data_IF_652457720847
#
_entry.id   IF_652457720847
#
_cell.length_a   1.000
_cell.length_b   1.000
_cell.length_c   1.000
_cell.angle_alpha   90.00
_cell.angle_beta   90.00
_cell.angle_gamma   90.00
#
_symmetry.space_group_name_H-M   'P 1'
#
loop_
_entity.id
_entity.type
_entity.pdbx_description
1 polymer ?
#
# COMPACT_ATOMS: atom_id res chain seq x y z
N UNK A 1 22.50 16.39 10.90
CA UNK A 1 23.29 16.45 9.83
C UNK A 1 23.51 18.05 8.67
N UNK A 2 22.34 17.94 8.33
CA UNK A 2 22.28 19.45 7.34
C UNK A 2 21.42 20.44 8.06
N UNK A 3 21.21 20.59 9.82
CA UNK A 3 20.85 21.84 10.16
C UNK A 3 19.57 22.61 9.43
N UNK A 4 18.76 21.73 8.98
CA UNK A 4 17.55 22.70 7.89
C UNK A 4 16.79 21.29 8.62
N UNK A 5 15.43 22.35 8.86
CA UNK A 5 14.60 21.78 9.76
C UNK A 5 13.18 21.14 8.30
N UNK A 6 13.99 20.34 7.53
CA UNK A 6 13.24 19.59 6.43
C UNK A 6 11.98 19.19 6.57
N UNK A 7 11.80 18.24 7.84
CA UNK A 7 10.76 17.94 8.32
C UNK A 7 9.71 18.69 9.23
N UNK A 8 9.90 20.27 9.07
CA UNK A 8 8.51 20.87 9.26
C UNK A 8 7.57 21.17 8.02
N UNK A 9 8.09 20.90 6.95
CA UNK A 9 7.54 21.55 5.58
C UNK A 9 7.03 20.51 5.60
N UNK A 10 7.40 19.29 5.23
CA UNK A 10 6.48 17.75 5.33
C UNK A 10 5.26 17.20 5.61
N UNK A 11 4.26 17.37 5.04
CA UNK A 11 2.86 17.35 5.66
C UNK A 11 3.18 15.84 6.26
N UNK A 12 2.61 15.75 7.50
CA UNK A 12 2.85 15.14 8.54
C UNK A 12 3.73 14.41 9.21
N UNK A 13 4.64 15.42 9.28
CA UNK A 13 6.38 15.12 10.32
C UNK A 13 6.77 14.43 9.52
N UNK A 14 6.81 13.10 8.63
CA UNK A 14 7.20 12.16 8.08
C UNK A 14 7.58 12.46 6.47
N UNK A 15 8.98 11.75 6.42
CA UNK A 15 9.82 12.23 4.76
C UNK A 15 8.81 10.90 3.80
N UNK A 16 8.18 11.53 2.84
CA UNK A 16 7.53 10.67 1.79
C UNK A 16 8.07 9.70 0.42
N UNK A 17 9.43 10.96 0.43
CA UNK A 17 9.72 10.37 -1.24
C UNK A 17 11.34 10.04 -0.32
N UNK A 18 12.24 9.84 -1.96
CA UNK A 18 13.54 9.60 -1.23
C UNK A 18 14.07 10.54 -1.70
N UNK A 19 15.39 11.30 -0.83
CA UNK A 19 15.89 12.10 -0.97
C UNK A 19 17.60 11.84 -1.13
N UNK A 20 18.07 13.01 -2.04
CA UNK A 20 19.28 12.70 -1.69
C UNK A 20 20.37 13.84 -1.41
N UNK A 21 21.44 13.99 -0.48
CA UNK A 21 22.09 15.37 -0.32
C UNK A 21 23.66 15.06 0.34
N UNK A 22 24.12 16.25 0.12
CA UNK A 22 25.96 15.77 0.16
C UNK A 22 26.00 16.73 1.69
N UNK A 23 26.94 16.51 2.45
CA UNK A 23 27.61 17.04 3.90
C UNK A 23 28.58 16.93 3.52
N UNK A 24 29.66 17.73 4.33
CA UNK A 24 31.03 17.70 3.98
C UNK A 24 31.71 17.65 5.52
N UNK A 25 32.43 16.55 5.31
CA UNK A 25 32.97 17.02 7.05
C UNK A 25 34.35 16.18 7.13
N UNK A 26 35.11 17.18 7.58
CA UNK A 26 36.68 17.15 7.35
C UNK A 26 37.35 17.28 6.36
N UNK A 27 36.64 18.01 5.47
CA UNK A 27 36.98 18.61 3.97
C UNK A 27 36.60 17.09 2.87
N UNK A 28 36.51 16.08 3.45
CA UNK A 28 35.38 14.86 2.75
C UNK A 28 34.05 15.07 2.35
N UNK A 29 33.60 14.70 1.41
CA UNK A 29 32.24 14.73 0.98
C UNK A 29 31.34 13.25 1.31
N UNK A 30 30.47 13.12 1.76
CA UNK A 30 29.82 11.92 2.34
C UNK A 30 28.09 12.24 1.69
N UNK A 31 28.10 11.17 1.06
CA UNK A 31 26.29 11.50 0.30
C UNK A 31 25.66 10.96 1.03
N UNK A 32 24.48 11.42 1.66
CA UNK A 32 23.13 10.55 2.34
C UNK A 32 22.48 10.14 1.44
N UNK A 33 21.70 8.93 1.24
CA UNK A 33 19.94 9.02 0.65
C UNK A 33 18.87 8.51 1.74
N UNK A 34 17.98 9.54 1.88
CA UNK A 34 17.47 9.18 2.90
C UNK A 34 15.93 8.78 2.29
N UNK A 35 15.65 7.65 3.05
CA UNK A 35 14.43 6.93 2.47
C UNK A 35 13.71 6.90 3.56
N UNK A 36 12.17 7.06 3.50
CA UNK A 36 10.89 6.69 4.05
C UNK A 36 10.51 4.98 4.90
N UNK A 37 10.95 5.30 6.10
CA UNK A 37 10.47 4.28 7.21
C UNK A 37 9.56 3.32 7.11
N UNK A 38 8.42 4.08 6.39
CA UNK A 38 6.94 2.97 6.19
C UNK A 38 6.77 2.22 5.57
N UNK A 39 6.55 1.05 6.08
CA UNK A 39 6.35 -0.23 5.36
C UNK A 39 5.65 -0.43 3.68
N UNK A 40 4.87 0.23 3.61
CA UNK A 40 4.17 0.76 2.28
C UNK A 40 5.94 1.31 0.80
N UNK A 41 6.62 1.51 1.92
CA UNK A 41 7.80 2.17 0.55
C UNK A 41 9.14 1.02 1.15
N UNK A 42 8.86 -0.41 1.30
CA UNK A 42 10.16 -1.52 1.11
C UNK A 42 10.67 -1.17 -0.42
N UNK A 43 10.20 -1.23 -1.35
CA UNK A 43 10.48 -1.10 -2.72
C UNK A 43 11.93 0.14 -2.84
N UNK A 44 11.88 1.51 -1.98
CA UNK A 44 12.34 2.28 -2.08
C UNK A 44 13.46 2.29 -0.98
N UNK A 45 13.40 1.33 0.16
CA UNK A 45 14.51 0.76 0.87
C UNK A 45 15.49 -0.02 0.49
N UNK A 46 14.82 -1.24 -0.45
CA UNK A 46 15.89 -2.26 -1.12
C UNK A 46 17.03 -1.24 -2.07
N UNK A 47 15.86 -0.60 -2.95
CA UNK A 47 16.89 0.44 -4.05
C UNK A 47 18.05 1.30 -3.16
N UNK A 48 17.37 2.17 -2.31
CA UNK A 48 18.40 2.75 -1.36
C UNK A 48 19.42 1.76 -0.58
N UNK A 49 19.46 0.28 -0.12
CA UNK A 49 20.16 -0.15 -0.23
C UNK A 49 21.30 -0.26 -1.02
N UNK A 50 20.90 -1.40 -1.87
CA UNK A 50 21.52 -1.88 -3.54
C UNK A 50 22.49 -0.16 -4.11
N UNK A 51 22.15 1.24 -3.98
CA UNK A 51 22.95 2.13 -4.13
C UNK A 51 23.89 2.76 -3.55
N UNK A 52 23.81 2.48 -2.20
CA UNK A 52 24.35 2.72 -1.33
C UNK A 52 25.76 2.00 -0.78
N UNK A 53 26.66 2.57 -0.58
CA UNK A 53 27.99 1.93 0.05
C UNK A 53 27.83 1.31 1.43
N UNK A 54 27.20 2.08 2.45
CA UNK A 54 27.19 1.60 3.65
C UNK A 54 25.50 2.31 4.25
N UNK A 55 24.80 1.51 5.01
CA UNK A 55 23.73 1.37 5.70
C UNK A 55 23.73 1.84 6.73
N UNK A 56 22.94 3.53 7.59
CA UNK A 56 22.70 3.70 8.81
C UNK A 56 21.52 3.13 9.17
N UNK A 57 21.73 2.31 10.34
CA UNK A 57 20.47 1.96 11.02
C UNK A 57 20.33 2.75 12.32
N UNK A 58 18.72 3.38 12.02
CA UNK A 58 19.16 4.21 13.05
C UNK A 58 17.56 3.00 14.20
N UNK A 59 17.80 2.89 15.56
CA UNK A 59 16.86 2.21 16.14
C UNK A 59 17.01 3.29 17.43
N UNK A 60 15.81 3.26 18.18
CA UNK A 60 15.47 4.22 18.77
C UNK A 60 15.43 3.54 20.33
N UNK A 61 16.12 4.48 21.48
CA UNK A 61 16.44 3.35 22.73
C UNK A 61 15.31 3.52 23.61
N UNK A 62 14.02 4.15 23.12
CA UNK A 62 13.07 4.00 23.80
C UNK A 62 11.73 2.58 23.42
N UNK A 63 12.27 2.72 22.28
CA UNK A 63 11.01 2.16 21.17
C UNK A 63 11.58 0.36 20.77
N UNK A 64 12.39 0.05 21.07
CA UNK A 64 12.79 -1.29 20.75
C UNK A 64 13.29 -1.48 19.05
N UNK A 65 13.06 -2.66 19.00
CA UNK A 65 13.32 -3.18 17.62
C UNK A 65 11.67 -3.70 17.21
N UNK A 66 10.84 -2.63 16.10
CA UNK A 66 10.29 -3.22 15.04
C UNK A 66 10.44 -4.20 14.15
N UNK A 67 9.33 -4.65 13.50
CA UNK A 67 9.02 -5.25 12.07
C UNK A 67 9.92 -4.59 10.80
N UNK A 68 9.69 -3.20 10.72
CA UNK A 68 10.72 -2.36 10.01
C UNK A 68 11.96 -2.22 10.13
N UNK A 69 12.79 -2.29 11.39
CA UNK A 69 14.25 -2.70 11.67
C UNK A 69 14.71 -3.89 10.80
N UNK A 70 13.46 -4.94 11.50
CA UNK A 70 14.20 -6.38 10.53
C UNK A 70 13.93 -6.42 9.01
N UNK A 71 13.11 -5.53 8.59
CA UNK A 71 13.14 -5.41 6.97
C UNK A 71 14.27 -4.74 6.55
N UNK A 72 14.84 -3.57 7.50
CA UNK A 72 15.62 -2.99 6.98
C UNK A 72 16.95 -3.55 7.06
N UNK A 73 17.38 -3.99 8.11
CA UNK A 73 18.81 -5.58 8.38
C UNK A 73 18.23 -6.14 6.97
N UNK A 74 17.12 -7.16 6.41
CA UNK A 74 17.43 -7.69 5.73
C UNK A 74 17.51 -7.08 3.66
N UNK A 75 17.16 -5.88 4.20
CA UNK A 75 17.73 -5.43 2.40
C UNK A 75 19.31 -5.12 2.59
N UNK A 76 19.73 -4.59 3.66
CA UNK A 76 21.05 -4.42 3.71
C UNK A 76 21.48 -6.05 3.20
N UNK A 77 21.42 -6.57 3.84
CA UNK A 77 21.85 -8.44 3.56
C UNK A 77 21.89 -8.39 2.19
N UNK A 78 20.55 -8.42 1.93
CA UNK A 78 20.63 -8.59 0.29
C UNK A 78 21.23 -8.06 -0.48
N UNK A 79 21.49 -6.60 -0.17
CA UNK A 79 22.59 -6.25 -1.04
C UNK A 79 23.93 -6.16 -0.17
N UNK A 80 24.32 -6.95 0.40
CA UNK A 80 25.83 -6.97 0.49
C UNK A 80 26.49 -6.00 1.19
N UNK A 81 25.32 -4.92 1.87
CA UNK A 81 26.08 -3.63 2.25
C UNK A 81 26.61 -3.61 3.73
N UNK A 82 27.40 -3.12 4.18
CA UNK A 82 27.24 -3.17 5.57
C UNK A 82 26.92 -2.23 6.67
N UNK A 83 26.28 -2.87 7.61
CA UNK A 83 25.46 -2.17 8.03
C UNK A 83 25.74 -1.39 9.79
N UNK A 84 26.39 -0.09 9.63
CA UNK A 84 26.49 0.96 11.37
C UNK A 84 25.22 1.62 12.07
N UNK A 85 25.04 0.45 12.96
CA UNK A 85 24.05 1.04 14.38
C UNK A 85 24.16 2.32 15.01
N UNK A 86 22.65 3.21 14.24
CA UNK A 86 23.10 4.53 15.44
C UNK A 86 21.60 4.37 16.03
N UNK A 87 22.08 4.02 17.52
CA UNK A 87 21.26 3.87 18.86
C UNK A 87 20.56 5.77 19.17
N UNK A 88 19.32 6.06 18.89
CA UNK A 88 19.19 7.19 18.69
C UNK A 88 17.96 7.52 20.09
N UNK A 89 18.10 8.63 20.54
CA UNK A 89 17.03 9.02 21.90
C UNK A 89 17.76 8.92 23.09
N UNK A 90 19.21 8.98 23.46
CA UNK A 90 20.22 8.51 24.74
C UNK A 90 19.91 9.79 25.49
N UNK A 91 19.17 10.80 24.88
CA UNK A 91 18.72 11.80 25.96
C UNK A 91 17.70 11.53 26.87
N UNK A 92 16.83 11.06 26.52
CA UNK A 92 15.84 10.22 27.75
C UNK A 92 16.24 9.22 28.45
N UNK A 93 15.28 9.40 29.98
CA UNK A 93 15.66 8.75 30.83
C UNK A 93 15.26 7.78 31.05
N UNK A 94 14.46 6.69 30.17
CA UNK A 94 13.85 5.72 30.02
C UNK A 94 14.93 4.93 28.97
N UNK A 95 15.74 5.61 28.26
CA UNK A 95 16.23 5.08 27.23
C UNK A 95 17.18 3.96 27.55
N UNK A 96 17.16 2.77 26.78
CA UNK A 96 17.86 1.40 27.43
C UNK A 96 18.50 0.88 26.36
N UNK A 97 19.96 1.49 26.17
CA UNK A 97 20.89 1.69 24.53
C UNK A 97 21.43 -0.11 24.83
N UNK A 98 21.78 -0.91 26.07
CA UNK A 98 21.76 -1.82 25.93
C UNK A 98 21.00 -3.02 25.98
N UNK A 99 20.03 -3.00 26.10
CA UNK A 99 18.82 -4.17 25.80
C UNK A 99 18.46 -3.15 23.82
N UNK A 100 18.56 -2.95 23.41
CA UNK A 100 18.67 -2.75 21.66
C UNK A 100 19.91 -3.51 21.56
N UNK A 101 21.66 -3.22 22.05
CA UNK A 101 22.45 -3.74 21.77
C UNK A 101 21.83 -5.25 21.81
N UNK A 102 21.43 -5.80 22.95
CA UNK A 102 21.30 -7.63 22.70
C UNK A 102 19.92 -8.00 22.02
N UNK A 103 19.12 -7.18 21.38
CA UNK A 103 18.18 -7.93 20.25
C UNK A 103 18.69 -7.69 19.30
N UNK A 104 19.51 -6.84 18.72
CA UNK A 104 20.00 -6.62 17.68
C UNK A 104 21.09 -7.66 17.20
N UNK A 105 22.33 -7.88 18.36
CA UNK A 105 22.72 -9.60 18.11
C UNK A 105 21.57 -10.54 18.19
N UNK A 106 20.90 -10.70 18.62
CA UNK A 106 20.16 -11.89 18.14
C UNK A 106 19.55 -11.92 16.92
N UNK A 107 19.37 -10.68 16.33
CA UNK A 107 19.86 -10.42 14.66
C UNK A 107 20.67 -10.71 13.96
N UNK A 108 21.45 -10.99 14.28
CA UNK A 108 22.95 -11.41 13.43
C UNK A 108 24.13 -9.95 13.53
N UNK A 109 23.51 -9.20 14.48
CA UNK A 109 24.75 -7.88 14.41
C UNK A 109 25.54 -7.39 15.40
N UNK A 110 26.00 -8.43 15.62
CA UNK A 110 26.71 -8.62 16.48
C UNK A 110 27.84 -7.20 17.45
N UNK A 111 27.77 -6.63 18.33
CA UNK A 111 28.74 -5.54 18.41
C UNK A 111 30.30 -5.54 18.30
N UNK A 112 30.76 -5.16 17.83
CA UNK A 112 32.79 -4.95 18.29
C UNK A 112 33.53 -4.96 19.64
N UNK A 113 32.23 -3.94 20.62
CA UNK A 113 32.70 -4.68 21.64
C UNK A 113 32.84 -6.27 21.82
N UNK A 114 31.91 -7.09 21.67
CA UNK A 114 31.42 -8.48 22.03
C UNK A 114 32.10 -8.98 21.08
N UNK A 115 32.81 -8.64 20.28
CA UNK A 115 34.34 -9.10 19.12
C UNK A 115 33.15 -9.37 17.70
N UNK A 116 32.31 -8.70 17.35
CA UNK A 116 31.54 -8.45 16.47
C UNK A 116 32.13 -7.84 15.23
N UNK A 117 31.64 -7.33 14.64
CA UNK A 117 31.98 -6.33 13.20
C UNK A 117 31.08 -5.16 12.98
N UNK A 118 29.86 -5.23 14.19
CA UNK A 118 29.19 -4.24 13.98
C UNK A 118 29.70 -2.86 14.66
N UNK A 119 29.78 -1.61 14.13
CA UNK A 119 30.01 -0.48 14.70
C UNK A 119 28.68 -0.04 15.23
N UNK A 120 28.83 0.15 16.74
CA UNK A 120 27.16 0.89 17.38
C UNK A 120 27.90 2.44 17.62
N UNK A 121 26.76 3.20 17.47
CA UNK A 121 26.88 4.50 18.08
C UNK A 121 25.81 5.18 18.51
N UNK A 122 25.98 5.44 19.91
CA UNK A 122 24.89 6.39 20.32
C UNK A 122 24.62 7.53 20.41
N UNK A 123 23.78 8.23 19.95
CA UNK A 123 23.75 9.51 19.45
C UNK A 123 21.99 10.10 19.78
N UNK A 124 22.06 11.29 20.21
CA UNK A 124 20.77 11.97 20.31
C UNK A 124 20.49 12.76 18.86
N UNK A 125 19.74 12.89 18.32
CA UNK A 125 19.19 13.37 16.90
C UNK A 125 18.84 15.09 17.64
N UNK A 126 17.87 15.07 19.12
CA UNK A 126 17.44 16.31 19.24
C UNK A 126 18.32 17.46 19.82
N UNK A 127 19.61 16.78 20.75
CA UNK A 127 20.22 17.86 21.57
C UNK A 127 22.04 17.73 20.53
N UNK A 128 21.81 16.76 19.36
CA UNK A 128 23.10 16.65 18.38
C UNK A 128 24.12 15.86 18.89
N UNK A 129 24.11 15.10 20.09
CA UNK A 129 25.35 14.46 21.07
C UNK A 129 25.54 12.73 20.28
N UNK A 130 26.64 13.34 19.81
CA UNK A 130 27.18 11.98 19.68
C UNK A 130 27.57 11.67 17.72
N UNK A 131 27.04 12.77 17.00
CA UNK A 131 26.50 12.63 15.66
C UNK A 131 27.92 12.96 15.18
N UNK A 132 28.63 13.69 15.49
CA UNK A 132 29.91 13.56 15.56
C UNK A 132 30.76 12.46 15.10
N UNK A 133 30.82 11.35 16.11
CA UNK A 133 31.41 10.34 16.05
C UNK A 133 30.96 9.57 15.68
N UNK A 134 29.60 9.53 15.38
CA UNK A 134 28.27 8.66 13.78
C UNK A 134 29.37 9.20 12.53
N UNK A 135 29.69 10.15 12.55
CA UNK A 135 30.49 10.70 11.06
C UNK A 135 31.41 10.56 10.71
N UNK A 136 32.65 10.10 12.05
CA UNK A 136 33.85 9.71 12.23
C UNK A 136 33.90 8.22 11.25
N UNK A 137 33.05 7.98 12.17
CA UNK A 137 33.02 6.12 12.30
C UNK A 137 32.79 5.74 10.94
N UNK A 138 31.29 6.17 10.25
CA UNK A 138 31.15 6.20 8.82
C UNK A 138 32.42 6.53 7.83
N UNK A 139 33.04 7.41 8.08
CA UNK A 139 34.52 8.18 7.13
C UNK A 139 35.58 7.09 7.21
N UNK A 140 35.83 6.57 8.81
CA UNK A 140 36.91 5.33 9.07
C UNK A 140 36.31 4.16 8.25
N UNK A 141 35.16 3.29 8.33
CA UNK A 141 34.55 2.46 7.66
C UNK A 141 34.78 2.17 6.03
N UNK A 142 34.28 3.87 5.38
CA UNK A 142 34.65 3.80 3.90
C UNK A 142 35.77 4.06 3.89
N UNK A 143 36.74 4.26 4.87
CA UNK A 143 38.56 3.79 4.57
C UNK A 143 38.72 2.67 4.11
N UNK A 144 38.19 1.37 5.06
CA UNK A 144 38.46 -0.24 5.11
C UNK A 144 38.15 -0.38 4.31
N UNK A 145 36.85 -0.33 4.00
CA UNK A 145 36.76 -0.78 2.36
C UNK A 145 37.15 -0.42 1.50
N UNK A 146 38.17 1.17 1.71
CA UNK A 146 38.69 1.29 0.03
C UNK A 146 37.91 1.36 -0.80
N UNK A 147 36.56 2.40 -0.94
CA UNK A 147 36.02 3.03 -1.64
C UNK A 147 36.80 3.69 -3.34
N UNK A 148 36.73 2.67 -4.23
CA UNK A 148 37.60 3.56 -5.66
C UNK A 148 36.87 4.05 -6.59
N UNK A 149 36.67 4.70 -7.52
CA UNK A 149 35.75 5.59 -8.36
C UNK A 149 36.68 6.27 -9.28
N UNK A 150 36.87 5.89 -10.31
CA UNK A 150 37.33 6.62 -11.88
C UNK A 150 37.07 7.79 -11.94
N UNK A 151 37.09 9.13 -11.96
CA UNK A 151 36.26 9.99 -12.71
C UNK A 151 36.94 10.18 -14.34
N UNK A 152 38.01 9.57 -14.63
CA UNK A 152 38.21 10.22 -15.76
C UNK A 152 36.90 9.34 -16.81
N UNK A 153 36.20 8.01 -16.78
CA UNK A 153 35.38 7.61 -17.73
C UNK A 153 33.95 8.45 -17.32
N UNK A 154 33.25 7.75 -18.28
CA UNK A 154 32.27 8.22 -18.63
C UNK A 154 31.11 8.23 -17.78
N UNK A 155 30.13 9.47 -17.44
CA UNK A 155 29.23 9.44 -16.33
C UNK A 155 28.38 8.08 -15.99
N UNK A 156 28.36 7.04 -15.32
CA UNK A 156 27.13 6.12 -14.85
C UNK A 156 26.81 6.40 -13.81
N UNK A 157 25.57 5.91 -13.78
CA UNK A 157 24.66 6.42 -12.31
C UNK A 157 23.44 5.46 -11.78
N UNK A 158 23.01 5.33 -11.54
CA UNK A 158 21.44 5.32 -10.57
C UNK A 158 20.53 6.32 -10.44
N UNK A 159 19.20 5.86 -11.12
CA UNK A 159 18.32 7.21 -10.96
C UNK A 159 17.55 6.81 -9.12
N UNK A 160 17.64 7.61 -8.49
CA UNK A 160 17.11 7.54 -7.37
C UNK A 160 15.64 7.54 -7.21
N UNK A 161 15.26 8.92 -7.73
CA UNK A 161 14.22 9.32 -8.14
C UNK A 161 13.92 10.07 -9.28
N UNK A 162 12.67 10.39 -10.12
CA UNK A 162 12.18 10.81 -11.49
C UNK A 162 10.66 11.79 -10.51
N UNK A 163 10.41 13.01 -11.71
CA UNK A 163 9.32 13.78 -11.26
C UNK A 163 9.05 14.31 -12.66
N UNK A 164 8.17 14.96 -12.80
CA UNK A 164 7.51 15.84 -13.88
C UNK A 164 7.61 17.09 -13.61
N UNK A 165 8.52 17.88 -13.88
CA UNK A 165 8.40 19.30 -13.81
C UNK A 165 7.91 20.53 -14.10
N UNK A 166 6.67 21.49 -14.05
CA UNK A 166 5.72 22.05 -15.22
C UNK A 166 5.98 23.07 -16.30
N UNK A 167 7.57 23.34 -16.16
CA UNK A 167 8.87 24.62 -16.63
C UNK A 167 10.23 23.49 -16.88
N UNK A 168 10.37 22.62 -16.67
CA UNK A 168 11.52 21.93 -16.62
C UNK A 168 10.98 20.67 -17.60
N UNK A 169 10.33 20.44 -17.86
CA UNK A 169 9.49 19.12 -18.15
C UNK A 169 10.12 17.70 -16.86
N UNK A 170 10.12 16.71 -17.55
CA UNK A 170 10.58 15.35 -16.90
C UNK A 170 12.03 15.52 -16.72
N UNK A 171 12.32 15.48 -15.44
CA UNK A 171 13.50 14.85 -14.48
C UNK A 171 13.94 13.95 -13.88
N UNK A 172 14.93 13.70 -13.53
CA UNK A 172 15.56 12.79 -12.48
C UNK A 172 16.54 12.85 -11.52
N UNK A 173 16.46 12.56 -10.31
CA UNK A 173 17.35 12.90 -9.24
C UNK A 173 18.25 11.41 -9.71
N UNK A 174 19.63 11.75 -9.48
CA UNK A 174 20.44 10.32 -9.60
C UNK A 174 21.85 10.14 -8.81
N UNK A 175 22.23 9.37 -8.60
CA UNK A 175 23.66 8.98 -7.91
C UNK A 175 24.66 9.17 -9.09
N UNK A 176 25.98 9.70 -9.24
CA UNK A 176 26.77 9.08 -9.98
C UNK A 176 27.52 7.75 -9.37
N UNK A 177 27.74 6.93 -9.69
CA UNK A 177 28.47 5.95 -9.07
C UNK A 177 30.01 6.32 -9.94
N UNK A 178 30.15 6.31 -11.24
CA UNK A 178 31.70 6.01 -12.00
C UNK A 178 31.72 7.01 -13.31
N UNK A 179 32.63 8.05 -12.95
CA UNK A 179 32.98 8.68 -14.31
C UNK A 179 32.82 9.99 -14.05
N UNK A 180 32.36 10.61 -14.73
CA UNK A 180 31.84 12.31 -14.82
C UNK A 180 31.01 12.48 -15.80
N UNK A 181 29.99 13.03 -15.08
CA UNK A 181 28.51 13.32 -16.17
C UNK A 181 28.67 15.23 -15.95
N UNK A 182 28.93 15.68 -17.58
CA UNK A 182 28.96 17.05 -17.89
C UNK A 182 27.51 17.59 -18.67
N UNK A 183 27.04 18.60 -18.56
CA UNK A 183 26.42 19.01 -19.49
C UNK A 183 26.29 19.14 -21.05
N UNK A 184 25.33 18.93 -21.42
CA UNK A 184 25.29 18.80 -22.66
C UNK A 184 25.77 17.10 -23.71
N UNK A 185 26.12 16.11 -22.66
CA UNK A 185 26.27 14.89 -22.83
C UNK A 185 25.20 14.43 -23.39
N UNK A 186 25.47 13.20 -24.78
CA UNK A 186 24.04 12.78 -24.65
C UNK A 186 24.28 11.13 -23.79
N UNK A 187 22.93 10.07 -23.34
CA UNK A 187 22.90 9.22 -22.35
C UNK A 187 21.46 9.00 -22.48
N UNK A 188 22.01 7.38 -22.04
CA UNK A 188 20.78 6.48 -21.96
C UNK A 188 20.24 6.26 -20.74
N UNK A 189 18.92 6.55 -20.17
CA UNK A 189 18.60 6.00 -19.15
C UNK A 189 17.32 5.19 -19.41
N UNK A 190 17.37 3.38 -19.06
CA UNK A 190 16.39 2.71 -19.13
C UNK A 190 15.88 2.76 -20.66
N UNK A 191 15.03 2.82 -21.10
CA UNK A 191 14.23 2.55 -22.61
C UNK A 191 14.25 4.09 -22.75
N UNK A 192 15.22 5.09 -22.39
CA UNK A 192 14.61 6.21 -22.80
C UNK A 192 16.17 6.91 -23.54
N UNK A 193 16.15 7.70 -24.45
CA UNK A 193 17.53 8.58 -25.10
C UNK A 193 17.19 9.79 -24.83
N UNK A 194 18.13 10.89 -24.12
CA UNK A 194 18.52 12.34 -24.01
C UNK A 194 19.57 12.66 -24.08
N UNK A 195 19.53 13.77 -23.86
CA UNK A 195 20.70 15.22 -24.18
C UNK A 195 20.87 15.73 -22.54
N UNK A 196 21.72 15.67 -21.54
CA UNK A 196 21.67 16.88 -20.66
C UNK A 196 21.86 18.14 -21.20
N UNK A 197 20.78 18.81 -20.55
CA UNK A 197 20.31 19.96 -20.54
C UNK A 197 20.68 20.86 -19.90
N UNK A 198 20.72 20.44 -18.45
CA UNK A 198 21.40 21.45 -17.48
C UNK A 198 21.61 19.79 -15.78
N UNK A 199 22.25 20.44 -15.07
CA UNK A 199 22.34 19.67 -14.03
C UNK A 199 22.43 20.51 -12.62
N UNK A 200 21.93 19.84 -11.89
CA UNK A 200 21.27 20.62 -10.73
C UNK A 200 21.79 20.04 -9.24
N UNK A 201 22.75 20.62 -8.50
CA UNK A 201 22.70 20.09 -7.16
C UNK A 201 21.61 20.01 -5.99
N UNK A 202 21.89 19.17 -5.03
CA UNK A 202 21.24 18.96 -3.93
C UNK A 202 20.90 20.45 -3.11
N UNK A 203 21.14 21.83 -3.60
CA UNK A 203 21.17 22.73 -3.04
C UNK A 203 20.48 24.01 -4.00
N UNK A 204 20.06 22.82 -5.38
CA UNK A 204 19.31 23.87 -6.13
C UNK A 204 19.95 24.68 -7.27
N UNK A 205 21.63 24.35 -7.20
CA UNK A 205 22.56 25.56 -7.73
C UNK A 205 22.66 24.63 -9.23
N UNK A 206 22.62 25.26 -10.05
CA UNK A 206 22.99 24.38 -11.66
C UNK A 206 24.86 24.47 -11.56
N UNK A 207 25.35 23.26 -11.43
CA UNK A 207 26.26 22.90 -11.72
C UNK A 207 26.78 22.48 -13.53
N UNK A 208 28.05 22.49 -13.71
CA UNK A 208 28.17 22.14 -15.00
C UNK A 208 29.33 20.68 -14.91
N UNK A 209 29.80 20.18 -14.04
CA UNK A 209 29.79 18.58 -14.32
C UNK A 209 29.63 18.05 -12.89
N UNK A 210 29.83 16.57 -12.68
CA UNK A 210 29.28 15.99 -11.57
C UNK A 210 30.20 15.07 -11.76
N UNK A 211 30.63 14.82 -10.18
CA UNK A 211 31.91 13.70 -9.67
C UNK A 211 31.29 12.45 -9.75
N UNK A 212 31.77 11.16 -9.45
CA UNK A 212 31.21 10.22 -8.16
C UNK A 212 30.76 10.06 -7.28
N UNK A 213 30.18 9.72 -6.54
CA UNK A 213 29.55 10.02 -5.27
C UNK A 213 28.44 11.45 -5.30
N UNK A 214 28.25 12.11 -6.23
CA UNK A 214 27.39 12.89 -6.23
C UNK A 214 26.09 12.88 -7.02
N UNK A 215 24.98 13.45 -6.08
CA UNK A 215 23.62 13.74 -6.47
C UNK A 215 22.94 14.33 -7.00
N UNK A 216 22.28 14.44 -7.99
CA UNK A 216 22.41 15.45 -9.27
C UNK A 216 21.21 15.40 -9.68
N UNK A 217 20.33 16.11 -9.80
CA UNK A 217 19.35 16.40 -11.17
C UNK A 217 19.08 16.29 -12.29
N UNK A 218 19.07 15.66 -12.90
CA UNK A 218 19.05 15.98 -14.53
C UNK A 218 18.11 16.53 -15.21
N UNK A 219 18.48 16.94 -16.02
CA UNK A 219 17.07 17.97 -16.64
C UNK A 219 17.27 17.58 -18.25
N UNK A 220 16.27 17.28 -19.04
CA UNK A 220 16.54 16.46 -20.52
C UNK A 220 16.36 15.46 -20.62
N UNK A 221 14.88 15.06 -19.90
CA UNK A 221 14.57 13.80 -19.71
C UNK A 221 13.64 13.65 -21.02
N UNK A 222 13.50 12.70 -22.24
CA UNK A 222 12.31 12.61 -23.14
C UNK A 222 10.64 12.56 -22.24
N UNK A 223 10.92 11.65 -21.37
CA UNK A 223 9.91 11.34 -20.46
C UNK A 223 10.55 10.86 -18.78
N UNK A 224 9.75 10.23 -17.84
CA UNK A 224 10.14 10.19 -16.66
C UNK A 224 10.51 8.54 -16.62
N UNK A 225 11.86 8.51 -16.44
CA UNK A 225 12.35 7.14 -16.14
C UNK A 225 11.62 6.67 -14.82
N UNK A 226 12.05 5.11 -14.66
CA UNK A 226 11.73 4.59 -13.56
C UNK A 226 13.04 4.55 -12.89
N UNK A 227 12.34 4.94 -11.34
CA UNK A 227 13.49 4.46 -10.25
C UNK A 227 14.26 3.23 -9.73
N UNK A 228 15.45 3.00 -10.03
CA UNK A 228 16.22 2.02 -9.98
C UNK A 228 16.96 1.88 -11.55
N UNK A 229 16.41 2.78 -13.10
CA UNK A 229 17.02 2.63 -14.07
C UNK A 229 18.54 2.90 -13.73
N UNK A 230 19.67 2.11 -14.67
CA UNK A 230 20.74 2.53 -14.77
C UNK A 230 21.21 4.03 -15.90
N UNK A 231 21.80 4.77 -15.23
CA UNK A 231 22.19 5.93 -16.49
C UNK A 231 23.24 5.90 -17.22
N UNK A 232 23.35 6.02 -18.03
CA UNK A 232 24.82 5.84 -19.02
C UNK A 232 25.28 6.83 -20.25
N UNK A 233 26.16 7.49 -19.97
CA UNK A 233 26.77 8.63 -20.92
C UNK A 233 26.89 7.85 -21.97
N UNK A 234 26.78 8.14 -23.47
CA UNK A 234 27.00 7.37 -24.97
C UNK A 234 27.55 8.55 -25.64
N UNK A 235 28.44 7.63 -26.78
CA UNK A 235 29.36 8.45 -27.48
C UNK A 235 28.23 8.95 -28.67
N UNK A 236 27.67 7.75 -29.38
CA UNK A 236 27.22 7.53 -30.44
C UNK A 236 25.80 8.46 -30.39
N UNK A 237 24.68 9.18 -30.44
CA UNK A 237 23.63 9.48 -30.31
C UNK A 237 23.13 8.90 -31.19
N UNK A 238 23.15 8.55 -32.24
CA UNK A 238 22.34 7.34 -33.46
C UNK A 238 21.84 6.34 -33.21
N UNK A 239 23.14 5.64 -32.29
CA UNK A 239 23.36 4.24 -31.94
C UNK A 239 22.50 4.10 -30.77
N UNK A 240 22.35 5.14 -29.98
CA UNK A 240 21.55 5.40 -29.07
C UNK A 240 20.63 5.21 -28.93
N UNK A 241 20.08 6.03 -29.78
CA UNK A 241 18.38 6.70 -30.53
C UNK A 241 17.77 5.27 -30.52
N UNK A 242 18.43 4.11 -31.69
CA UNK A 242 17.77 3.06 -32.43
C UNK A 242 18.13 2.02 -30.77
N UNK A 243 18.62 2.17 -29.71
CA UNK A 243 18.81 1.10 -29.27
C UNK A 243 17.43 1.45 -28.36
N UNK A 244 17.56 2.96 -27.69
CA UNK A 244 16.55 3.10 -27.05
C UNK A 244 14.88 2.90 -27.93
N UNK A 245 14.63 3.39 -28.86
CA UNK A 245 13.51 2.62 -29.93
C UNK A 245 13.39 1.14 -29.92
N UNK A 246 14.36 0.32 -29.66
CA UNK A 246 14.66 -0.83 -29.41
C UNK A 246 14.14 -1.92 -28.50
N UNK A 247 14.30 -0.90 -27.76
CA UNK A 247 13.80 -1.30 -25.65
C UNK A 247 12.35 -1.09 -25.47
N UNK A 248 11.87 0.35 -26.12
CA UNK A 248 10.55 0.35 -25.88
C UNK A 248 9.51 -0.07 -26.78
N UNK A 249 9.87 -0.59 -27.95
CA UNK A 249 9.38 -1.43 -28.74
C UNK A 249 9.26 -2.91 -28.00
N UNK A 250 10.25 -3.47 -27.20
CA UNK A 250 10.36 -4.76 -26.72
C UNK A 250 9.61 -4.49 -25.01
N UNK A 251 9.38 -3.23 -24.53
CA UNK A 251 8.73 -3.19 -23.27
C UNK A 251 6.75 -3.11 -23.78
N UNK A 252 6.74 -2.37 -25.11
CA UNK A 252 5.20 -2.17 -25.56
C UNK A 252 5.05 -3.97 -25.75
N UNK A 253 5.75 -4.82 -26.67
CA UNK A 253 5.31 -5.77 -26.84
C UNK A 253 5.16 -6.67 -25.44
N UNK A 254 6.40 -6.54 -24.48
CA UNK A 254 5.66 -7.50 -23.28
C UNK A 254 4.29 -6.94 -22.08
N UNK A 255 3.98 -5.46 -22.27
CA UNK A 255 2.84 -5.24 -22.07
C UNK A 255 1.88 -5.75 -22.42
N UNK A 256 1.78 -5.60 -24.21
CA UNK A 256 0.72 -6.29 -25.07
C UNK A 256 0.53 -8.09 -25.05
N UNK A 257 1.41 -8.61 -24.65
CA UNK A 257 1.85 -10.07 -24.30
C UNK A 257 1.19 -10.42 -23.18
N UNK A 258 1.72 -9.64 -21.79
CA UNK A 258 0.51 -9.25 -20.53
C UNK A 258 -1.10 -9.74 -20.67
N UNK A 259 -1.32 -8.89 -21.49
CA UNK A 259 -2.79 -8.37 -21.70
C UNK A 259 -3.58 -9.41 -22.70
N UNK A 260 -2.83 -10.28 -22.85
CA UNK A 260 -3.02 -10.98 -24.93
C UNK A 260 -3.62 -12.52 -24.02
N UNK A 261 -2.46 -12.77 -22.53
CA UNK A 261 -3.00 -14.29 -22.12
C UNK A 261 -4.46 -14.70 -21.50
N UNK A 262 -5.67 -14.20 -22.13
CA UNK A 262 -6.71 -14.70 -21.42
C UNK A 262 -6.47 -16.13 -21.40
N UNK A 263 -6.70 -17.40 -20.23
CA UNK A 263 -6.51 -18.67 -20.53
C UNK A 263 -8.10 -19.04 -20.26
N UNK A 264 -8.53 -20.17 -20.64
CA UNK A 264 -9.55 -20.58 -20.47
C UNK A 264 -10.42 -20.58 -18.85
N UNK A 265 -9.07 -21.09 -18.31
CA UNK A 265 -9.33 -20.86 -16.69
C UNK A 265 -9.37 -19.69 -16.16
N UNK A 266 -8.75 -18.10 -16.86
CA UNK A 266 -9.44 -17.02 -16.85
C UNK A 266 -10.97 -16.82 -16.89
N UNK A 267 -10.95 -17.07 -18.71
CA UNK A 267 -12.70 -16.78 -18.30
C UNK A 267 -13.54 -17.30 -17.82
N UNK A 268 -12.99 -18.80 -16.84
CA UNK A 268 -13.96 -19.76 -16.01
C UNK A 268 -13.99 -18.91 -14.73
N UNK A 269 -12.97 -18.61 -14.32
CA UNK A 269 -12.95 -17.35 -12.94
C UNK A 269 -13.45 -16.24 -13.18
N UNK A 270 -13.31 -15.99 -14.71
CA UNK A 270 -14.64 -14.22 -15.18
C UNK A 270 -15.99 -14.78 -14.69
N UNK A 271 -16.30 -15.86 -14.96
CA UNK A 271 -17.64 -16.53 -14.55
C UNK A 271 -18.12 -16.20 -13.18
N UNK A 272 -17.09 -16.74 -12.62
CA UNK A 272 -17.67 -16.89 -11.05
C UNK A 272 -16.91 -15.59 -10.65
N UNK A 273 -16.56 -14.88 -10.99
CA UNK A 273 -16.04 -13.61 -10.98
C UNK A 273 -17.35 -12.57 -10.75
N UNK A 274 -18.08 -13.26 -11.32
CA UNK A 274 -19.78 -12.18 -11.79
C UNK A 274 -20.01 -11.92 -10.30
N UNK A 275 -19.49 -12.32 -8.87
CA UNK A 275 -19.73 -12.35 -7.85
C UNK A 275 -18.74 -10.80 -6.57
N UNK A 276 -17.27 -10.68 -7.28
CA UNK A 276 -16.02 -10.25 -7.29
C UNK A 276 -16.32 -8.90 -7.62
N UNK A 277 -16.43 -7.84 -6.38
CA UNK A 277 -16.53 -6.35 -7.63
C UNK A 277 -15.35 -5.68 -7.41
N UNK A 278 -14.82 -5.18 -8.53
CA UNK A 278 -13.89 -4.65 -8.97
C UNK A 278 -13.82 -2.93 -8.85
N UNK A 279 -12.92 -2.43 -8.02
CA UNK A 279 -12.89 -1.00 -7.96
C UNK A 279 -11.44 -0.62 -8.82
N UNK A 280 -11.76 0.38 -9.83
CA UNK A 280 -10.96 1.31 -10.73
C UNK A 280 -10.44 1.98 -9.99
N UNK A 281 -9.08 2.34 -10.28
CA UNK A 281 -8.29 3.57 -9.99
C UNK A 281 -7.49 4.03 -10.74
N UNK A 282 -7.64 5.59 -11.09
CA UNK A 282 -6.52 5.97 -11.46
C UNK A 282 -5.50 7.02 -10.49
N UNK A 283 -4.30 6.56 -10.80
CA UNK A 283 -3.31 6.94 -9.49
C UNK A 283 -2.39 8.18 -10.30
N UNK A 284 -2.53 9.34 -9.80
CA UNK A 284 -1.62 10.43 -10.02
C UNK A 284 -0.55 10.78 -8.76
N UNK A 285 0.65 11.02 -8.84
CA UNK A 285 1.42 11.47 -7.74
C UNK A 285 2.47 12.60 -8.64
N UNK A 286 3.17 12.97 -7.43
CA UNK A 286 4.07 14.15 -7.90
C UNK A 286 5.56 13.35 -8.48
N UNK A 287 5.83 12.16 -7.29
CA UNK A 287 6.87 11.85 -7.71
C UNK A 287 6.68 10.39 -8.44
N UNK A 288 7.59 9.43 -9.17
CA UNK A 288 7.63 8.04 -9.57
C UNK A 288 7.54 7.06 -8.83
N UNK A 289 7.96 6.85 -7.33
CA UNK A 289 8.46 6.60 -6.19
C UNK A 289 7.00 5.69 -5.45
N UNK A 290 6.05 7.39 -5.27
CA UNK A 290 5.06 7.65 -4.49
C UNK A 290 3.65 6.65 -5.27
N UNK A 291 4.03 6.22 -6.86
CA UNK A 291 3.22 5.72 -7.30
C UNK A 291 2.75 4.57 -7.05
N UNK A 292 4.42 3.85 -6.68
CA UNK A 292 4.58 2.58 -6.44
C UNK A 292 3.74 2.45 -5.54
N UNK A 293 4.77 3.00 -4.22
CA UNK A 293 4.12 2.43 -2.96
C UNK A 293 2.67 2.81 -2.01
N UNK A 294 2.07 3.77 -3.37
CA UNK A 294 0.73 3.94 -3.33
C UNK A 294 -0.12 2.48 -3.88
N UNK A 295 0.36 2.25 -5.08
CA UNK A 295 -0.01 0.79 -5.67
C UNK A 295 0.01 -0.37 -4.59
N UNK A 296 0.99 -0.29 -4.37
CA UNK A 296 1.83 -2.05 -3.36
C UNK A 296 0.62 -1.72 -2.21
N UNK A 297 0.43 0.00 -1.73
CA UNK A 297 -0.61 -0.44 -0.47
C UNK A 297 -1.92 -0.82 -0.67
N UNK A 298 -2.08 -0.60 -1.80
CA UNK A 298 -3.26 -0.19 -2.02
C UNK A 298 -4.05 -1.97 -2.48
N UNK A 299 -2.59 -2.97 -2.81
CA UNK A 299 -2.60 -4.14 -3.39
C UNK A 299 -2.86 -5.26 -1.65
N UNK A 300 -1.64 -4.81 -0.99
CA UNK A 300 -1.90 -5.17 0.35
C UNK A 300 -3.17 -5.02 1.38
N UNK A 301 -4.30 -4.77 0.17
CA UNK A 301 -5.73 -4.10 0.90
C UNK A 301 -6.62 -4.96 0.28
N UNK A 302 -6.42 -6.04 -0.80
CA UNK A 302 -7.13 -6.82 -2.14
C UNK A 302 -7.81 -7.71 -0.92
N UNK A 303 -8.60 -8.11 -0.70
CA UNK A 303 -9.50 -9.38 -0.09
C UNK A 303 -10.27 -9.58 -1.39
N UNK A 304 -11.11 -11.26 -0.74
CA UNK A 304 -11.31 -12.34 -1.98
C UNK A 304 -13.33 -11.88 -1.97
N UNK A 305 -13.91 -10.09 -1.58
CA UNK A 305 -14.52 -10.14 -2.50
C UNK A 305 -14.74 -8.78 -2.58
N UNK A 306 -13.40 -7.82 -3.18
CA UNK A 306 -13.20 -6.31 -3.60
C UNK A 306 -11.63 -6.91 -4.08
N UNK A 307 -11.96 -6.50 -5.55
CA UNK A 307 -10.60 -6.46 -6.05
C UNK A 307 -9.91 -5.19 -6.62
N UNK A 308 -9.18 -4.33 -6.65
CA UNK A 308 -8.97 -3.40 -6.55
C UNK A 308 -7.75 -3.22 -8.31
N UNK A 309 -8.29 -2.57 -9.15
CA UNK A 309 -7.41 -2.55 -10.26
C UNK A 309 -7.03 -0.89 -10.45
N UNK A 310 -5.81 -0.56 -11.10
CA UNK A 310 -4.96 0.44 -10.93
C UNK A 310 -4.83 -0.06 -12.82
N UNK A 311 -5.88 1.01 -13.49
CA UNK A 311 -6.28 1.47 -14.77
C UNK A 311 -4.92 2.32 -15.74
N UNK A 312 -4.39 3.09 -14.72
CA UNK A 312 -3.92 4.53 -15.42
C UNK A 312 -2.89 4.62 -14.08
N UNK A 313 -1.38 4.57 -14.01
CA UNK A 313 -0.73 5.65 -13.63
C UNK A 313 0.32 6.51 -14.06
N UNK A 314 0.69 7.62 -13.78
CA UNK A 314 1.23 8.51 -14.32
C UNK A 314 1.91 9.69 -13.15
N UNK A 315 3.08 10.65 -13.70
CA UNK A 315 3.29 11.54 -12.60
C UNK A 315 3.10 12.46 -13.30
N UNK A 316 2.82 13.50 -12.46
CA UNK A 316 2.22 15.05 -12.48
C UNK A 316 0.78 15.18 -12.20
N UNK A 317 0.66 16.47 -12.40
CA UNK A 317 -1.47 16.96 -11.88
C UNK A 317 -2.01 16.42 -12.95
N UNK A 318 -3.38 16.20 -12.05
CA UNK A 318 -4.38 15.39 -13.13
C UNK A 318 -5.02 16.31 -14.03
N UNK A 319 -5.13 15.63 -15.48
CA UNK A 319 -5.49 16.71 -16.40
C UNK A 319 -6.43 16.25 -16.75
N UNK A 320 -7.46 16.74 -17.87
CA UNK A 320 -8.47 16.43 -18.46
C UNK A 320 -8.77 15.08 -19.45
N UNK A 321 -7.42 14.53 -20.10
CA UNK A 321 -7.61 13.07 -20.36
C UNK A 321 -7.71 12.30 -19.69
N UNK A 322 -7.22 12.52 -18.06
CA UNK A 322 -7.33 11.53 -16.49
C UNK A 322 -9.35 11.37 -16.49
N UNK A 323 -9.72 12.74 -16.42
CA UNK A 323 -11.01 12.40 -16.06
C UNK A 323 -11.91 11.96 -16.70
N UNK A 324 -11.65 12.28 -18.55
CA UNK A 324 -12.32 11.39 -19.19
C UNK A 324 -12.13 10.06 -18.84
N UNK A 325 -11.21 9.25 -19.37
CA UNK A 325 -10.35 7.80 -18.62
C UNK A 325 -11.44 7.39 -18.01
N UNK A 326 -11.53 8.03 -16.34
CA UNK A 326 -11.98 7.90 -15.47
C UNK A 326 -13.55 7.88 -15.45
N UNK A 327 -14.31 8.71 -16.02
CA UNK A 327 -15.89 8.30 -16.86
C UNK A 327 -16.02 7.57 -17.25
N UNK A 328 -15.14 7.18 -18.26
CA UNK A 328 -15.07 6.28 -19.08
C UNK A 328 -15.36 4.58 -18.61
N UNK A 329 -14.09 4.29 -17.98
CA UNK A 329 -14.01 3.64 -16.95
C UNK A 329 -14.69 3.15 -15.33
N UNK A 330 -15.70 3.99 -15.20
CA UNK A 330 -16.16 4.39 -13.62
C UNK A 330 -14.90 3.76 -13.00
N UNK A 331 -14.08 5.06 -12.59
CA UNK A 331 -12.42 4.56 -12.26
C UNK A 331 -12.93 5.88 -11.07
N UNK A 332 -12.06 6.05 -9.67
CA UNK A 332 -11.84 6.96 -8.67
C UNK A 332 -10.49 7.53 -9.29
N UNK A 333 -10.34 8.91 -9.46
CA UNK A 333 -9.19 9.08 -9.50
C UNK A 333 -8.25 9.67 -7.94
N UNK A 334 -7.37 8.75 -7.70
CA UNK A 334 -6.35 9.29 -6.33
C UNK A 334 -4.92 10.81 -6.56
N UNK A 335 -4.98 11.73 -6.43
CA UNK A 335 -3.93 12.38 -6.95
C UNK A 335 -3.21 12.13 -5.25
N UNK A 336 -2.13 12.07 -5.61
CA UNK A 336 -0.89 12.12 -4.12
C UNK A 336 -0.13 13.23 -4.10
N UNK A 337 -0.25 13.90 -3.44
CA UNK A 337 0.80 15.27 -3.34
C UNK A 337 0.97 16.29 -4.68
N UNK A 338 -0.66 15.92 -5.34
CA UNK A 338 -0.87 16.74 -6.78
C UNK A 338 -1.75 17.43 -6.58
N UNK A 339 -2.37 18.40 -7.27
CA UNK A 339 -3.32 19.10 -7.88
C UNK A 339 -3.65 18.93 -9.43
N UNK A 340 -5.21 18.85 -9.74
CA UNK A 340 -5.90 18.74 -11.12
C UNK A 340 -5.46 20.30 -11.09
N UNK A 341 -5.64 20.59 -12.83
CA UNK A 341 -5.75 21.52 -13.84
C UNK A 341 -7.84 22.40 -13.35
N UNK A 342 -7.21 23.49 -12.95
CA UNK A 342 -8.79 24.01 -13.47
C UNK A 342 -9.75 23.47 -14.57
N UNK A 343 -9.67 22.69 -15.74
CA UNK A 343 -10.52 22.42 -16.68
C UNK A 343 -10.46 21.03 -16.19
N UNK A 344 -9.63 20.30 -15.52
CA UNK A 344 -9.80 18.96 -14.93
C UNK A 344 -10.85 18.62 -13.75
N UNK A 345 -10.64 19.98 -13.11
CA UNK A 345 -11.81 20.33 -11.87
C UNK A 345 -12.90 20.42 -12.47
N UNK A 346 -13.42 21.33 -13.59
CA UNK A 346 -14.98 21.57 -14.18
C UNK A 346 -15.28 20.22 -14.25
N UNK A 347 -14.71 19.73 -15.58
CA UNK A 347 -14.90 18.16 -16.22
C UNK A 347 -14.87 17.75 -15.41
N UNK A 348 -14.70 17.16 -13.86
CA UNK A 348 -14.82 15.94 -12.67
C UNK A 348 -16.16 16.33 -12.47
N UNK A 349 -16.56 18.08 -11.86
CA UNK A 349 -17.63 18.27 -11.39
C UNK A 349 -18.88 17.96 -12.42
N UNK A 350 -18.80 18.12 -13.36
CA UNK A 350 -19.77 17.76 -14.73
C UNK A 350 -20.47 16.50 -14.87
N UNK A 351 -18.97 15.56 -15.01
CA UNK A 351 -19.00 14.59 -14.78
C UNK A 351 -19.16 13.50 -13.64
N UNK A 352 -18.98 13.97 -13.04
CA UNK A 352 -19.55 13.28 -11.16
C UNK A 352 -18.36 12.46 -11.36
N UNK A 353 -17.27 12.49 -11.56
CA UNK A 353 -15.92 12.10 -11.09
C UNK A 353 -15.53 11.80 -10.04
N UNK A 354 -15.60 11.16 -8.66
CA UNK A 354 -14.76 11.04 -7.43
C UNK A 354 -13.29 11.35 -7.83
N UNK A 355 -12.79 12.48 -7.51
CA UNK A 355 -10.99 13.25 -6.86
C UNK A 355 -10.93 13.46 -6.10
N UNK A 356 -10.22 12.51 -5.24
CA UNK A 356 -9.59 12.05 -3.97
C UNK A 356 -8.37 12.77 -3.75
N UNK A 357 -7.69 13.68 -3.05
CA UNK A 357 -6.51 13.92 -2.85
C UNK A 357 -6.23 14.04 -1.56
N UNK A 358 -4.42 13.60 -1.35
CA UNK A 358 -3.78 13.01 -0.54
C UNK A 358 -2.74 13.59 0.04
N UNK A 359 -2.29 14.48 0.97
CA UNK A 359 -0.72 14.79 1.08
C UNK A 359 -0.32 13.28 1.84
N UNK A 360 -0.85 12.70 2.79
CA UNK A 360 -0.52 11.53 3.47
C UNK A 360 -0.44 9.90 3.43
N UNK A 361 0.21 9.33 3.07
CA UNK A 361 -0.30 7.75 2.72
C UNK A 361 -1.20 6.95 3.59
N UNK A 362 -1.32 7.29 4.60
CA UNK A 362 -2.23 6.73 5.82
C UNK A 362 -3.46 6.79 5.50
N UNK A 363 -3.74 8.48 4.99
CA UNK A 363 -5.31 8.82 4.76
C UNK A 363 -5.80 8.42 4.22
N UNK A 364 -4.85 8.55 2.71
CA UNK A 364 -5.51 7.57 1.60
C UNK A 364 -6.14 6.06 1.94
N UNK A 365 -5.26 4.99 2.23
CA UNK A 365 -5.28 3.90 2.98
C UNK A 365 -6.56 3.60 3.57
N UNK A 366 -6.36 4.50 4.64
CA UNK A 366 -8.49 4.83 5.64
C UNK A 366 -9.24 5.08 4.56
N UNK A 367 -9.40 6.02 3.95
CA UNK A 367 -10.31 6.14 3.17
C UNK A 367 -10.23 5.12 1.94
N UNK A 368 -9.72 4.54 1.99
CA UNK A 368 -9.70 3.34 0.49
C UNK A 368 -10.16 1.75 1.35
N UNK A 369 -10.23 1.66 2.21
CA UNK A 369 -10.61 0.82 3.76
C UNK A 369 -12.26 1.02 3.79
N UNK A 370 -12.26 2.32 3.86
CA UNK A 370 -13.87 2.94 3.81
C UNK A 370 -14.72 2.26 2.91
N UNK A 371 -13.83 3.08 2.11
CA UNK A 371 -14.59 2.66 0.36
C UNK A 371 -15.11 1.33 0.15
N UNK A 372 -13.94 0.27 0.72
CA UNK A 372 -14.49 -1.18 0.55
C UNK A 372 -15.26 -1.68 1.41
N UNK A 373 -15.29 -0.69 2.37
CA UNK A 373 -16.24 -1.71 3.51
C UNK A 373 -17.61 -1.01 3.27
N UNK A 374 -17.86 0.30 2.68
CA UNK A 374 -19.37 0.64 1.72
C UNK A 374 -19.50 -0.23 0.68
N UNK A 375 -18.68 -0.87 0.06
CA UNK A 375 -18.74 -2.12 -1.20
C UNK A 375 -19.22 -3.37 -0.74
N UNK A 376 -18.84 -3.75 0.62
CA UNK A 376 -19.43 -5.06 0.57
C UNK A 376 -21.00 -4.80 1.56
N UNK A 377 -21.16 -6.45 0.45
CA UNK A 377 -22.39 -6.39 0.88
C UNK A 377 -23.01 -6.81 2.78
N UNK A 378 -23.94 -6.21 3.15
CA UNK A 378 -24.49 -6.77 4.72
C UNK A 378 -24.47 -7.95 4.63
N UNK A 379 -23.70 -8.47 5.77
CA UNK A 379 -23.70 -9.68 6.20
C UNK A 379 -25.26 -10.36 7.08
N UNK A 380 -25.80 -10.97 6.91
CA UNK A 380 -26.66 -11.12 7.88
C UNK A 380 -26.88 -12.77 8.96
N UNK A 381 -26.95 -12.35 9.45
CA UNK A 381 -26.81 -13.52 10.77
C UNK A 381 -27.95 -14.04 10.99
N UNK A 382 -28.76 -15.39 11.55
CA UNK A 382 -30.05 -15.79 11.91
C UNK A 382 -29.80 -15.53 13.42
N UNK A 383 -30.59 -14.88 13.93
CA UNK A 383 -30.84 -14.74 15.15
C UNK A 383 -32.19 -15.84 15.48
N UNK A 384 -32.27 -16.84 16.50
CA UNK A 384 -33.44 -17.68 16.56
C UNK A 384 -34.41 -16.67 17.38
N UNK A 385 -35.68 -16.95 17.66
CA UNK A 385 -36.57 -15.73 18.45
C UNK A 385 -37.27 -17.10 19.32
N UNK A 386 -37.70 -18.26 18.95
CA UNK A 386 -38.19 -18.79 19.68
C UNK A 386 -38.11 -20.55 19.64
N UNK A 387 -38.65 -21.17 20.06
CA UNK A 387 -38.78 -22.82 19.87
C UNK A 387 -40.15 -23.11 20.37
N UNK A 388 -41.03 -23.96 19.84
CA UNK A 388 -42.01 -24.46 19.96
C UNK A 388 -42.05 -26.07 19.78
N UNK A 389 -42.97 -26.74 20.35
CA UNK A 389 -42.91 -27.94 19.87
C UNK A 389 -44.29 -28.51 20.07
N UNK A 390 -44.09 -29.53 18.86
CA UNK A 390 -45.98 -29.57 17.70
C UNK A 390 -46.36 -30.59 19.17
N UNK A 391 -47.27 -30.41 19.71
CA UNK A 391 -48.33 -31.77 20.37
C UNK A 391 -49.08 -32.62 19.69
N UNK A 392 -49.98 -31.49 19.29
CA UNK A 392 -51.41 -32.11 18.21
C UNK A 392 -51.43 -31.44 17.42
N UNK A 393 -52.35 -32.51 16.45
CA UNK A 393 -52.19 -31.97 14.72
C UNK A 393 -53.77 -31.97 14.65
N UNK A 394 -54.10 -30.73 14.22
CA UNK A 394 -55.35 -30.43 13.45
C UNK A 394 -56.16 -30.11 12.03
N UNK A 395 -56.56 -30.95 11.63
CA UNK A 395 -56.74 -31.13 10.19
C UNK A 395 -58.40 -30.07 10.17
N UNK A 396 -58.53 -28.79 9.72
CA UNK A 396 -59.56 -27.82 9.43
C UNK A 396 -59.76 -27.98 8.23
N UNK A 397 -60.86 -28.78 7.57
CA UNK A 397 -61.69 -28.32 6.33
C UNK A 397 -61.56 -26.82 6.12
N UNK A 398 -60.72 -26.02 4.52
CA UNK A 398 -60.47 -25.17 4.29
C UNK A 398 -59.59 -24.26 5.15
N UNK A 399 -58.74 -24.63 5.69
CA UNK A 399 -57.94 -23.97 6.81
C UNK A 399 -56.65 -24.76 6.31
N UNK A 400 -56.50 -26.01 6.31
CA UNK A 400 -55.21 -26.44 6.37
C UNK A 400 -55.28 -27.17 7.47
N UNK A 401 -53.85 -27.84 7.06
CA UNK A 401 -53.30 -28.19 8.94
C UNK A 401 -52.83 -27.18 9.83
N UNK A 402 -52.89 -27.61 10.88
CA UNK A 402 -52.84 -26.65 12.26
C UNK A 402 -52.54 -27.46 13.05
N UNK A 403 -51.18 -26.91 13.34
CA UNK A 403 -50.24 -27.71 14.97
C UNK A 403 -50.36 -27.16 16.04
N UNK A 404 -51.16 -27.94 17.19
CA UNK A 404 -51.37 -27.22 18.35
C UNK A 404 -49.94 -27.56 19.26
N UNK A 405 -48.92 -26.26 19.13
CA UNK A 405 -48.03 -26.60 19.91
C UNK A 405 -47.51 -25.85 21.40
N UNK A 406 -46.61 -26.11 21.91
CA UNK A 406 -46.23 -25.21 23.19
C UNK A 406 -45.06 -24.91 23.18
N UNK A 407 -45.03 -23.53 23.49
CA UNK A 407 -43.55 -22.35 23.18
C UNK A 407 -42.45 -22.60 24.05
N UNK A 408 -41.75 -23.62 24.20
CA UNK A 408 -40.52 -24.22 25.20
C UNK A 408 -40.21 -22.99 25.57
N UNK A 409 -39.66 -21.83 24.91
CA UNK A 409 -38.66 -20.42 25.10
C UNK A 409 -38.79 -19.55 23.27
N UNK A 410 -38.57 -18.20 24.22
CA UNK A 410 -38.52 -17.69 23.54
C UNK A 410 -40.07 -17.05 23.02
N UNK A 411 -40.46 -16.46 21.61
CA UNK A 411 -41.53 -15.98 21.34
C UNK A 411 -41.85 -16.23 20.20
N UNK A 412 -43.02 -16.47 19.71
CA UNK A 412 -43.78 -17.08 18.23
C UNK A 412 -44.71 -15.86 17.60
N UNK A 413 -43.79 -15.21 16.96
CA UNK A 413 -44.76 -14.21 16.01
C UNK A 413 -44.90 -14.37 14.65
N UNK A 414 -46.21 -13.85 14.39
CA UNK A 414 -46.98 -14.29 13.32
C UNK A 414 -45.69 -13.02 11.86
N UNK A 415 -45.70 -14.26 10.39
CA UNK A 415 -44.94 -13.64 9.53
C UNK A 415 -43.72 -13.83 9.51
N UNK A 416 -43.25 -14.03 10.38
CA UNK A 416 -41.59 -14.83 10.59
C UNK A 416 -41.36 -16.09 9.84
N UNK A 417 -40.42 -16.14 9.26
CA UNK A 417 -39.48 -17.48 8.85
C UNK A 417 -39.41 -18.24 9.75
N UNK A 418 -39.70 -19.56 9.99
CA UNK A 418 -39.54 -20.58 10.69
C UNK A 418 -39.02 -21.71 10.23
N UNK A 419 -37.77 -22.83 10.72
CA UNK A 419 -37.51 -24.25 10.49
C UNK A 419 -38.29 -24.76 11.39
N UNK A 420 -39.25 -26.10 10.74
CA UNK A 420 -39.57 -27.02 11.28
C UNK A 420 -38.43 -28.52 11.05
N UNK A 421 -38.29 -28.72 12.73
CA UNK A 421 -37.10 -29.82 12.50
C UNK A 421 -37.48 -30.93 13.69
N UNK A 422 -37.38 -32.31 12.60
CA UNK A 422 -37.90 -33.51 13.21
C UNK A 422 -36.43 -34.27 13.05
N UNK A 423 -36.37 -34.90 14.61
CA UNK A 423 -35.22 -35.82 14.86
C UNK A 423 -33.76 -34.90 14.70
N UNK A 424 -34.03 -33.66 15.11
CA UNK A 424 -32.54 -32.66 14.50
C UNK A 424 -32.43 -32.34 13.04
N UNK A 425 -33.40 -32.85 12.38
CA UNK A 425 -32.96 -32.28 11.29
C UNK A 425 -33.64 -31.51 10.29
N UNK A 426 -33.69 -30.71 9.46
CA UNK A 426 -34.52 -29.45 9.33
C UNK A 426 -35.26 -29.92 7.70
N UNK A 427 -36.58 -30.21 8.07
CA UNK A 427 -37.70 -30.82 7.28
C UNK A 427 -38.21 -29.58 6.15
N UNK A 428 -38.45 -28.62 6.70
CA UNK A 428 -38.80 -27.59 5.84
C UNK A 428 -38.66 -26.35 6.44
N UNK A 429 -38.83 -25.37 5.59
CA UNK A 429 -38.17 -23.68 6.16
C UNK A 429 -39.56 -23.04 4.86
N UNK A 430 -40.04 -22.32 6.21
CA UNK A 430 -41.46 -21.87 5.83
C UNK A 430 -41.70 -20.37 6.46
N UNK A 431 -43.05 -19.43 5.74
CA UNK A 431 -43.32 -18.50 6.92
C UNK A 431 -44.60 -18.96 7.93
N UNK A 432 -44.55 -18.62 9.29
CA UNK A 432 -45.72 -18.85 10.05
C UNK A 432 -46.76 -17.45 9.32
N UNK A 433 -47.77 -18.65 8.89
CA UNK A 433 -49.38 -17.76 8.25
C UNK A 433 -49.97 -17.45 9.00
N UNK A 434 -49.87 -18.69 10.42
CA UNK A 434 -51.73 -17.76 11.45
C UNK A 434 -50.84 -18.18 12.58
N UNK A 435 -51.22 -17.35 13.79
CA UNK A 435 -50.75 -17.65 15.10
C UNK A 435 -52.29 -17.77 15.65
N UNK A 436 -52.64 -18.69 16.41
CA UNK A 436 -53.95 -18.52 17.12
C UNK A 436 -53.96 -19.43 18.85
N UNK A 437 -54.52 -18.87 19.48
CA UNK A 437 -54.85 -18.91 20.83
C UNK A 437 -55.81 -19.45 20.92
N UNK A 438 -56.35 -20.86 21.64
CA UNK A 438 -57.76 -21.00 21.54
C UNK A 438 -58.34 -20.70 20.34
N UNK A 439 -59.32 -20.09 20.43
CA UNK A 439 -60.17 -18.91 19.22
C UNK A 439 -59.85 -17.98 18.45
N UNK A 440 -59.32 -17.42 18.94
CA UNK A 440 -58.56 -15.75 18.73
C UNK A 440 -56.94 -15.90 17.99
N UNK A 441 -57.16 -15.07 16.62
CA UNK A 441 -56.03 -15.22 15.84
C UNK A 441 -55.10 -13.43 17.08
N UNK A 442 -53.95 -14.29 17.36
CA UNK A 442 -53.10 -13.33 18.16
C UNK A 442 -51.96 -13.07 17.07
N UNK A 443 -51.15 -11.99 17.44
CA UNK A 443 -49.87 -11.60 16.84
C UNK A 443 -48.74 -12.59 17.26
N UNK A 444 -48.59 -12.41 18.61
CA UNK A 444 -47.23 -12.83 19.46
C UNK A 444 -48.08 -14.12 20.39
N UNK A 445 -47.16 -14.70 20.51
CA UNK A 445 -47.40 -16.09 21.77
C UNK A 445 -46.03 -16.33 22.77
N UNK A 446 -46.23 -15.97 23.78
CA UNK A 446 -44.86 -15.99 24.64
C UNK A 446 -44.36 -17.28 25.14
N UNK A 447 -43.16 -17.59 25.64
CA UNK A 447 -42.86 -18.88 26.17
C UNK A 447 -43.78 -19.35 27.12
N UNK A 448 -44.33 -20.46 27.41
CA UNK A 448 -45.11 -21.12 28.79
C UNK A 448 -46.49 -21.59 28.32
N UNK A 449 -46.79 -20.93 27.06
CA UNK A 449 -48.00 -20.67 26.64
C UNK A 449 -48.49 -21.88 25.22
N UNK A 450 -49.54 -22.51 24.98
CA UNK A 450 -50.08 -23.14 23.61
C UNK A 450 -50.82 -22.28 23.40
N UNK A 451 -49.83 -22.49 22.06
CA UNK A 451 -50.98 -22.04 20.74
C UNK A 451 -50.85 -22.91 19.15
N UNK A 452 -51.38 -22.50 18.50
CA UNK A 452 -52.32 -23.08 16.81
C UNK A 452 -51.62 -22.56 15.95
N UNK A 453 -50.31 -22.88 15.57
CA UNK A 453 -49.48 -22.57 14.28
C UNK A 453 -49.56 -23.49 12.77
N UNK A 454 -49.65 -22.44 11.94
CA UNK A 454 -49.91 -22.98 10.62
C UNK A 454 -48.91 -22.16 9.36
N UNK A 455 -48.10 -23.65 8.75
CA UNK A 455 -46.51 -23.26 8.42
C UNK A 455 -47.09 -22.97 6.67
N UNK A 456 -47.13 -21.48 6.43
CA UNK A 456 -47.32 -21.19 4.53
C UNK A 456 -46.88 -22.61 3.68
N UNK A 457 -47.72 -23.29 2.78
CA UNK A 457 -47.75 -24.05 1.73
C UNK A 457 -46.84 -25.58 2.16
N UNK A 458 -46.95 -25.81 3.77
CA UNK A 458 -46.67 -27.11 4.03
C UNK A 458 -47.66 -27.43 5.18
N UNK A 459 -48.23 -29.11 4.73
CA UNK A 459 -49.25 -29.71 5.54
C UNK A 459 -48.93 -31.29 6.32
N UNK A 460 -47.72 -31.72 6.36
CA UNK A 460 -47.00 -32.77 7.03
C UNK A 460 -46.28 -32.32 8.39
N UNK A 461 -47.44 -31.70 9.08
CA UNK A 461 -46.51 -31.46 10.39
C UNK A 461 -47.03 -32.86 11.11
N UNK A 462 -46.11 -33.22 11.90
CA UNK A 462 -46.36 -34.56 13.00
C UNK A 462 -45.87 -33.89 14.55
N UNK A 463 -46.94 -35.18 15.71
CA UNK A 463 -46.12 -34.79 16.35
C UNK A 463 -44.59 -34.76 16.87
N UNK A 464 -44.43 -34.17 18.32
CA UNK A 464 -42.80 -34.56 18.26
C UNK A 464 -42.20 -32.72 17.34
N UNK A 465 -42.53 -32.62 16.11
CA UNK A 465 -41.99 -31.58 15.53
C UNK A 465 -41.13 -30.35 16.36
N UNK A 466 -40.34 -29.72 16.21
CA UNK A 466 -40.15 -28.47 16.31
C UNK A 466 -40.08 -27.40 15.91
N UNK A 467 -40.65 -26.41 15.68
CA UNK A 467 -40.70 -25.15 15.05
C UNK A 467 -39.61 -24.26 15.30
N UNK A 468 -38.51 -23.69 14.95
CA UNK A 468 -37.74 -22.29 15.20
C UNK A 468 -37.86 -21.14 14.49
N UNK A 469 -38.76 -20.09 14.71
CA UNK A 469 -38.58 -19.20 13.77
C UNK A 469 -37.24 -18.02 14.17
N UNK A 470 -36.83 -18.18 12.95
CA UNK A 470 -35.81 -17.47 12.91
C UNK A 470 -36.00 -15.32 12.03
N UNK A 471 -34.83 -14.63 12.36
CA UNK A 471 -34.82 -13.39 11.67
C UNK A 471 -33.69 -13.18 11.27
N UNK A 472 -33.44 -12.58 10.21
CA UNK A 472 -32.17 -12.43 9.70
C UNK A 472 -32.16 -10.89 10.25
N UNK A 473 -31.09 -10.84 10.94
CA UNK A 473 -30.65 -9.49 11.99
C UNK A 473 -29.03 -8.93 10.57
N UNK A 474 -28.95 -8.21 10.51
CA UNK A 474 -27.82 -8.08 9.67
C UNK A 474 -26.95 -7.33 10.12
N UNK A 475 -25.65 -7.64 10.15
CA UNK A 475 -24.43 -7.76 11.39
C UNK A 475 -23.72 -6.48 10.34
N UNK A 476 -23.53 -5.05 10.83
CA UNK A 476 -22.74 -4.43 10.51
C UNK A 476 -21.64 -4.62 10.76
N UNK A 477 -20.55 -4.93 9.81
CA UNK A 477 -19.01 -5.22 10.31
C UNK A 477 -18.26 -4.26 11.00
#
# INVERSE_FOLDING_TARGET
IRKTEVTKFEAGGITQHIGAYQAHIKGSPITFLDTPGHEAFTAMRARGAQVTDIVVLVVAADDGIKPQTKEAIHHAEAAGVPILVAINKIDKPDAKPDEVKKALADLGLLPEDWGGQTIYVEVSALKGTGIDNLLENLLLQAEIMELKANPLLRGKGVVIESKLDKGRGPIATMVIQSGTLRVGEPFIVGCYFGKVRALIDDKGKKIKKAIPATPVEVVGLPDVPQPGDHFMVVQDEKRARQLSNLRLQQQREIQLAKSTRITMDDLHQQILEGQIKELNLIIKADVQGSIHAVQEAFRNLENKEVRIKSIHDAVGGITESDVILASASNAIIIGFNVRPTDQATKLATRDQVDVRLYSIIYDAINDMKQAMEGMLAPKYKERIIGRAEIREVFAIPKVGTIAGCHVLSGKMERNLEARLIRDSVVVYQGKIASIRRFKDDVKEVAAGYDCGLSIEKFQDLKQGDVVEPFVLEEITS
#
